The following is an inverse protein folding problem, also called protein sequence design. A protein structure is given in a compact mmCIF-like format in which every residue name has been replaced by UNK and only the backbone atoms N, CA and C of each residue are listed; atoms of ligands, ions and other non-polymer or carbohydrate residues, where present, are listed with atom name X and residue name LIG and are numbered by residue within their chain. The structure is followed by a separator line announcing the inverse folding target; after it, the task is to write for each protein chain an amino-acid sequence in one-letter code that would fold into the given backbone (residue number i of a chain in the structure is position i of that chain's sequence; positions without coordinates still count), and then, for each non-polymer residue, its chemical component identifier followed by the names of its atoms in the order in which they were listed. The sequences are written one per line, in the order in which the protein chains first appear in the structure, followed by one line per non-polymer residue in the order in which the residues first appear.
data_IF_915531889660
#
_entry.id   IF_915531889660
#
_cell.length_a   1.000
_cell.length_b   1.000
_cell.length_c   1.000
_cell.angle_alpha   90.00
_cell.angle_beta   90.00
_cell.angle_gamma   90.00
#
_symmetry.space_group_name_H-M   'P 1'
#
loop_
_entity.id
_entity.type
_entity.pdbx_description
1 polymer ?
#
# COMPACT_ATOMS: atom_id res chain seq x y z
N UNK A 1 18.69 -7.07 -2.99
CA UNK A 1 18.14 -7.35 -1.62
C UNK A 1 16.88 -6.37 -1.77
N UNK A 2 15.79 -7.62 -1.70
CA UNK A 2 14.52 -6.66 -1.88
C UNK A 2 14.05 -5.71 -0.96
N UNK A 3 13.35 -4.22 -0.90
CA UNK A 3 12.40 -3.55 0.32
C UNK A 3 11.45 -4.34 0.86
N UNK A 4 11.12 -3.99 2.17
CA UNK A 4 10.07 -4.38 2.78
C UNK A 4 8.79 -3.07 2.25
N UNK A 5 7.24 -4.19 2.26
CA UNK A 5 6.89 -2.94 2.23
C UNK A 5 5.29 -3.66 3.35
N UNK A 6 4.66 -2.55 3.84
CA UNK A 6 3.33 -3.17 5.05
C UNK A 6 2.00 -2.36 3.68
N UNK A 7 1.41 -4.07 3.95
CA UNK A 7 -0.20 -3.77 3.81
C UNK A 7 -0.65 -4.25 5.20
N UNK A 8 -1.94 -4.06 5.12
CA UNK A 8 -3.10 -4.77 5.90
C UNK A 8 -3.78 -5.47 5.23
N UNK A 9 -4.57 -6.73 5.91
CA UNK A 9 -4.88 -7.94 5.67
C UNK A 9 -5.60 -7.99 4.33
N UNK A 10 -6.91 -7.17 4.50
CA UNK A 10 -7.84 -6.69 3.15
C UNK A 10 -6.89 -6.57 2.01
N UNK A 11 -5.96 -4.86 2.17
CA UNK A 11 -4.55 -5.21 1.12
C UNK A 11 -4.58 -6.14 0.48
N UNK A 12 -3.70 -7.40 1.18
CA UNK A 12 -2.78 -8.61 0.99
C UNK A 12 -3.84 -9.37 0.46
N UNK A 13 -5.03 -9.41 0.65
CA UNK A 13 -6.41 -9.79 -0.07
C UNK A 13 -6.43 -9.83 -1.53
N UNK A 14 -6.68 -8.70 -1.30
CA UNK A 14 -6.68 -7.56 -2.83
C UNK A 14 -5.53 -8.10 -3.98
N UNK A 15 -4.31 -7.38 -3.14
CA UNK A 15 -3.35 -7.88 -4.18
C UNK A 15 -3.18 -9.62 -4.30
N UNK A 16 -3.16 -10.93 -3.78
CA UNK A 16 -3.22 -12.20 -3.99
C UNK A 16 -4.62 -12.50 -5.08
N UNK A 17 -5.43 -12.07 -5.06
CA UNK A 17 -6.72 -11.78 -5.88
C UNK A 17 -6.25 -10.93 -7.03
N UNK A 18 -5.45 -10.15 -7.56
CA UNK A 18 -5.04 -9.37 -8.60
C UNK A 18 -5.63 -7.90 -8.53
N UNK A 19 -6.59 -7.37 -7.85
CA UNK A 19 -7.48 -6.22 -7.98
C UNK A 19 -6.63 -4.87 -7.31
N UNK A 20 -5.52 -5.24 -6.64
CA UNK A 20 -4.65 -3.84 -5.68
C UNK A 20 -3.28 -4.14 -6.83
N UNK A 21 -2.58 -3.46 -7.39
CA UNK A 21 -1.65 -3.08 -8.13
C UNK A 21 -0.75 -1.95 -8.03
N UNK A 22 -2.05 -0.89 -6.88
CA UNK A 22 -1.18 0.29 -6.95
C UNK A 22 -1.50 0.77 -5.41
N UNK A 23 0.18 1.37 -5.09
CA UNK A 23 -0.50 2.46 -3.57
C UNK A 23 0.20 3.26 -3.70
N UNK A 24 -0.60 4.75 -2.70
CA UNK A 24 -0.03 5.99 -2.09
C UNK A 24 0.51 5.67 -1.04
N UNK A 25 1.45 6.77 -0.95
CA UNK A 25 2.53 6.62 0.22
C UNK A 25 2.54 8.32 0.63
N UNK A 26 2.38 8.81 1.23
CA UNK A 26 2.71 10.21 1.85
C UNK A 26 4.31 10.63 1.26
N UNK A 27 4.84 11.63 0.62
CA UNK A 27 5.99 12.21 0.51
C UNK A 27 6.42 12.63 1.94
N UNK A 28 7.57 12.73 2.13
CA UNK A 28 8.25 13.40 3.66
C UNK A 28 9.48 14.23 2.92
N UNK A 29 9.93 15.30 3.48
CA UNK A 29 8.61 16.09 3.81
C UNK A 29 8.29 16.09 2.91
N UNK A 30 6.47 17.34 3.41
CA UNK A 30 5.68 18.00 2.64
C UNK A 30 6.35 18.79 1.22
N UNK A 31 6.51 18.87 0.21
CA UNK A 31 6.76 19.91 -0.86
C UNK A 31 5.83 20.98 -1.21
N UNK A 32 6.30 22.53 -0.74
CA UNK A 32 5.55 23.60 -1.20
C UNK A 32 4.56 23.07 -2.41
N UNK A 33 5.08 22.51 -3.51
CA UNK A 33 4.85 23.11 -4.49
C UNK A 33 5.18 21.51 -5.62
N UNK A 34 4.68 21.17 -6.35
CA UNK A 34 5.12 20.51 -7.70
C UNK A 34 6.63 19.82 -7.74
N UNK A 35 6.61 18.36 -7.39
CA UNK A 35 8.03 17.72 -7.82
C UNK A 35 8.38 17.56 -9.36
N UNK A 36 9.08 17.85 -9.51
CA UNK A 36 10.07 18.15 -10.68
C UNK A 36 10.85 16.70 -10.65
N UNK A 37 11.02 15.60 -12.03
CA UNK A 37 11.81 14.78 -12.09
C UNK A 37 12.61 14.99 -12.65
N UNK A 38 13.88 14.44 -12.40
CA UNK A 38 15.81 14.85 -13.01
C UNK A 38 15.50 14.09 -14.05
N UNK A 39 15.00 13.59 -14.80
CA UNK A 39 15.57 12.37 -16.01
C UNK A 39 17.08 12.68 -16.65
N UNK A 40 17.57 13.81 -16.62
CA UNK A 40 19.39 14.34 -16.66
C UNK A 40 19.09 15.33 -16.45
N UNK A 41 20.23 15.47 -15.42
CA UNK A 41 20.38 17.01 -14.61
C UNK A 41 22.05 17.51 -14.89
N UNK A 42 22.14 18.64 -14.68
CA UNK A 42 23.42 19.20 -14.82
C UNK A 42 24.82 18.41 -14.23
N UNK A 43 24.11 18.24 -12.71
CA UNK A 43 24.94 17.14 -11.81
C UNK A 43 24.54 15.71 -11.73
N UNK A 44 25.41 15.03 -12.11
CA UNK A 44 25.24 13.32 -11.76
C UNK A 44 24.44 12.84 -10.59
N UNK A 45 24.92 13.85 -9.39
CA UNK A 45 24.25 13.39 -7.50
C UNK A 45 22.55 13.59 -8.33
N UNK A 46 22.22 13.80 -9.34
CA UNK A 46 20.62 14.11 -9.40
C UNK A 46 19.78 13.35 -9.66
N UNK A 47 20.25 12.11 -10.95
CA UNK A 47 20.01 11.30 -11.48
C UNK A 47 18.73 10.19 -10.66
N UNK A 48 17.55 10.06 -11.09
CA UNK A 48 16.70 9.22 -10.32
C UNK A 48 16.17 9.93 -9.06
N UNK A 49 16.10 11.29 -9.26
CA UNK A 49 15.86 12.20 -8.00
C UNK A 49 14.24 13.08 -8.40
N UNK A 50 13.80 13.55 -7.54
CA UNK A 50 12.43 14.32 -7.66
C UNK A 50 12.61 15.33 -6.51
N UNK A 51 12.43 17.04 -7.44
CA UNK A 51 13.32 18.12 -6.76
C UNK A 51 12.00 18.91 -6.72
N UNK A 52 12.10 19.67 -6.03
CA UNK A 52 11.69 21.17 -5.32
C UNK A 52 12.65 22.29 -4.60
N UNK A 53 12.52 23.79 -5.27
CA UNK A 53 13.29 24.44 -4.99
C UNK A 53 14.73 24.23 -4.31
N UNK A 54 14.91 23.30 -5.05
CA UNK A 54 16.90 22.61 -4.94
C UNK A 54 17.04 21.41 -3.64
N UNK A 55 15.83 21.30 -3.22
CA UNK A 55 15.71 19.83 -2.26
C UNK A 55 15.01 18.64 -2.67
N UNK A 56 15.91 17.85 -2.32
CA UNK A 56 16.03 16.47 -3.18
C UNK A 56 14.95 15.53 -2.42
N UNK A 57 13.93 14.83 -2.88
CA UNK A 57 12.98 14.08 -2.44
C UNK A 57 13.43 12.29 -3.25
N UNK A 58 13.30 11.44 -2.18
CA UNK A 58 13.34 10.29 -2.47
C UNK A 58 12.21 9.14 -2.30
N UNK A 59 11.76 8.68 -3.29
CA UNK A 59 10.68 7.91 -3.29
C UNK A 59 10.89 6.71 -2.41
N UNK A 60 10.17 5.84 -1.75
CA UNK A 60 10.38 4.56 -1.19
C UNK A 60 11.17 3.92 -1.72
N UNK A 61 10.81 3.62 -3.37
CA UNK A 61 11.24 2.67 -4.21
C UNK A 61 11.28 3.14 -5.50
N UNK A 62 11.83 2.37 -6.72
CA UNK A 62 11.92 2.96 -8.05
C UNK A 62 11.95 1.54 -9.05
N UNK A 63 11.69 2.37 -10.04
CA UNK A 63 11.19 0.79 -11.30
C UNK A 63 12.16 0.22 -11.20
N UNK A 64 11.68 -1.30 -11.14
CA UNK A 64 12.58 -2.84 -11.26
C UNK A 64 12.61 -2.65 -9.56
N UNK A 65 12.48 -2.06 -8.87
CA UNK A 65 12.58 -2.67 -7.06
C UNK A 65 11.77 -3.92 -6.87
N UNK A 66 12.24 -4.99 -6.23
CA UNK A 66 11.61 -6.07 -5.53
C UNK A 66 10.89 -5.53 -4.38
N UNK A 67 9.86 -5.25 -4.29
CA UNK A 67 9.39 -5.82 -2.86
C UNK A 67 8.87 -6.57 -2.08
N UNK A 68 8.95 -7.06 -0.62
CA UNK A 68 8.06 -7.88 -0.10
C UNK A 68 7.41 -7.49 1.13
N UNK A 69 6.42 -8.44 0.58
CA UNK A 69 5.09 -7.55 1.12
C UNK A 69 4.92 -8.24 3.24
N UNK A 70 5.00 -7.51 3.70
CA UNK A 70 4.62 -7.56 5.02
C UNK A 70 3.12 -7.80 5.51
N UNK A 71 2.99 -8.68 5.77
CA UNK A 71 1.43 -9.26 6.17
C UNK A 71 1.28 -9.62 7.91
N UNK A 72 -0.14 -9.55 8.58
CA UNK A 72 0.13 -10.18 9.64
C UNK A 72 0.37 -12.02 9.66
N UNK A 73 1.03 -12.13 10.19
CA UNK A 73 1.33 -13.55 10.66
C UNK A 73 1.74 -14.30 12.03
N UNK A 74 1.72 -15.29 11.49
CA UNK A 74 2.23 -16.45 12.93
C UNK A 74 3.05 -17.23 12.73
N UNK A 75 3.51 -17.45 13.56
CA UNK A 75 5.07 -18.69 13.74
C UNK A 75 3.95 -19.84 14.69
N UNK A 76 3.31 -21.24 14.01
CA UNK A 76 2.74 -22.04 14.41
C UNK A 76 3.64 -23.32 14.97
N UNK A 77 3.27 -24.10 15.53
CA UNK A 77 4.09 -25.40 15.98
C UNK A 77 4.46 -26.18 14.70
N UNK A 78 5.99 -26.79 14.52
CA UNK A 78 6.45 -27.36 13.52
C UNK A 78 7.23 -25.93 12.50
N UNK A 79 6.92 -25.20 13.18
CA UNK A 79 8.14 -23.53 12.72
C UNK A 79 7.48 -23.42 11.21
N UNK A 80 6.08 -23.74 10.97
CA UNK A 80 5.55 -23.41 9.36
C UNK A 80 4.94 -21.90 10.17
N UNK A 81 4.97 -21.05 8.83
CA UNK A 81 4.75 -19.71 9.04
C UNK A 81 2.96 -20.07 8.43
N UNK A 82 2.00 -19.16 9.08
CA UNK A 82 0.63 -18.54 8.89
C UNK A 82 0.36 -17.48 8.92
N UNK A 83 -0.65 -17.16 7.84
CA UNK A 83 -1.08 -15.67 7.48
C UNK A 83 -2.07 -15.18 7.78
N UNK A 84 -2.58 -13.94 7.84
CA UNK A 84 -4.19 -13.46 8.56
C UNK A 84 -5.17 -13.83 7.07
N UNK A 85 -4.04 -13.42 6.43
CA UNK A 85 -4.87 -12.94 4.65
C UNK A 85 -5.21 -14.12 4.34
N UNK A 86 -5.04 -15.54 4.60
CA UNK A 86 -5.76 -16.91 4.27
C UNK A 86 -6.86 -17.34 4.89
N UNK A 87 -7.15 -16.40 5.84
CA UNK A 87 -8.83 -16.40 6.60
C UNK A 87 -8.64 -17.69 8.15
N UNK A 88 -7.25 -18.93 7.80
CA UNK A 88 -7.31 -19.48 9.01
C UNK A 88 -6.97 -18.98 10.35
N UNK A 89 -7.75 -19.71 11.44
CA UNK A 89 -7.93 -19.01 12.75
C UNK A 89 -7.21 -19.86 13.36
N UNK A 90 -7.21 -21.26 13.27
CA UNK A 90 -6.92 -22.42 14.10
C UNK A 90 -5.39 -22.79 13.32
N UNK A 91 -4.45 -23.70 13.79
CA UNK A 91 -3.28 -24.26 13.12
C UNK A 91 -3.48 -25.54 12.96
N UNK A 92 -3.18 -26.28 12.24
CA UNK A 92 -2.93 -27.85 11.61
C UNK A 92 -2.85 -28.21 12.78
N UNK A 93 -3.14 -28.15 13.95
CA UNK A 93 -2.77 -29.29 15.06
C UNK A 93 -4.20 -28.21 16.17
N UNK A 94 -5.02 -28.16 15.32
CA UNK A 94 -6.28 -27.25 16.42
C UNK A 94 -5.96 -26.59 17.25
N UNK A 95 -5.14 -25.59 17.47
CA UNK A 95 -4.63 -24.79 18.53
C UNK A 95 -5.18 -23.04 17.73
N UNK A 96 -5.51 -22.31 18.51
CA UNK A 96 -6.40 -20.98 18.15
C UNK A 96 -4.46 -20.17 17.43
N UNK A 97 -4.45 -19.48 16.36
CA UNK A 97 -3.58 -18.65 16.04
C UNK A 97 -2.83 -17.59 17.09
N UNK A 98 -1.98 -16.86 17.35
CA UNK A 98 -1.46 -15.92 18.11
C UNK A 98 -1.16 -15.02 16.92
N UNK A 99 -1.54 -14.21 16.25
CA UNK A 99 -1.10 -13.33 15.21
C UNK A 99 -0.03 -12.55 15.91
N UNK A 100 0.77 -11.97 14.88
CA UNK A 100 1.79 -11.32 15.63
C UNK A 100 1.35 -10.00 14.26
N UNK A 101 1.47 -8.55 14.42
CA UNK A 101 1.63 -7.41 13.61
C UNK A 101 2.33 -7.39 12.44
N UNK A 102 2.33 -7.10 11.26
CA UNK A 102 3.02 -7.36 9.79
C UNK A 102 4.30 -6.23 10.51
N UNK A 103 4.09 -5.62 11.01
CA UNK A 103 5.52 -4.45 10.90
C UNK A 103 6.90 -5.41 11.53
N UNK A 104 6.51 -6.71 12.84
CA UNK A 104 7.84 -7.52 13.22
C UNK A 104 7.90 -9.03 12.28
N UNK A 105 7.05 -8.57 11.18
CA UNK A 105 7.14 -10.17 10.41
C UNK A 105 8.82 -10.32 9.54
N UNK A 106 9.52 -11.03 9.61
CA UNK A 106 11.05 -11.06 9.35
C UNK A 106 10.63 -11.77 7.82
N UNK A 107 11.89 -11.29 6.92
CA UNK A 107 11.75 -11.47 5.53
C UNK A 107 11.74 -12.98 5.22
N UNK A 108 12.57 -14.11 6.27
CA UNK A 108 12.15 -15.57 5.98
C UNK A 108 10.87 -16.15 5.83
N UNK A 109 9.63 -14.90 6.36
CA UNK A 109 8.19 -15.40 5.77
C UNK A 109 7.96 -14.87 5.41
N UNK A 110 8.41 -14.25 4.67
CA UNK A 110 7.82 -13.30 2.90
C UNK A 110 7.16 -14.25 1.91
N UNK A 111 6.07 -14.50 1.22
CA UNK A 111 5.61 -15.38 0.41
C UNK A 111 5.09 -14.60 -0.57
N UNK A 112 5.25 -12.92 -0.68
CA UNK A 112 4.70 -12.39 -1.62
C UNK A 112 5.51 -10.85 -1.64
N UNK A 113 5.97 -11.01 -3.07
CA UNK A 113 6.81 -10.14 -3.86
C UNK A 113 5.81 -9.40 -5.18
N UNK A 114 6.64 -8.35 -5.03
CA UNK A 114 5.86 -7.17 -5.78
C UNK A 114 7.02 -6.48 -6.46
N UNK A 115 6.88 -6.72 -7.79
CA UNK A 115 7.86 -5.77 -9.20
C UNK A 115 7.58 -4.63 -9.55
N UNK A 116 8.28 -3.17 -9.06
CA UNK A 116 7.50 -2.11 -8.84
C UNK A 116 7.68 -1.79 -10.54
N UNK A 117 6.95 -1.27 -11.13
CA UNK A 117 6.49 -0.85 -12.64
C UNK A 117 7.07 0.56 -12.89
N UNK A 118 6.32 1.19 -11.76
CA UNK A 118 6.34 2.93 -12.19
C UNK A 118 6.32 3.35 -10.58
N UNK A 119 7.21 4.30 -10.77
CA UNK A 119 6.88 5.47 -9.02
C UNK A 119 6.52 7.07 -9.70
N UNK A 120 5.50 7.84 -9.16
CA UNK A 120 5.15 9.09 -10.12
C UNK A 120 4.62 9.69 -8.82
N UNK A 121 4.76 11.33 -8.70
CA UNK A 121 3.68 12.39 -7.40
C UNK A 121 2.69 12.74 -8.03
N UNK A 122 1.93 12.93 -7.42
CA UNK A 122 0.66 13.89 -7.28
C UNK A 122 0.15 14.15 -6.19
N UNK A 123 -0.84 15.16 -6.46
CA UNK A 123 -1.95 15.03 -4.91
C UNK A 123 -3.01 14.20 -4.88
N UNK A 124 -2.99 14.25 -3.72
CA UNK A 124 -3.88 12.80 -3.07
C UNK A 124 -5.31 13.07 -3.69
N UNK A 125 -6.10 13.99 -3.97
CA UNK A 125 -6.85 13.88 -4.40
C UNK A 125 -7.21 14.31 -6.35
N UNK A 126 -5.80 14.30 -6.59
CA UNK A 126 -5.65 13.62 -8.37
C UNK A 126 -6.12 11.97 -8.48
N UNK A 127 -6.47 11.41 -7.86
CA UNK A 127 -6.60 10.23 -8.03
C UNK A 127 -8.14 9.90 -8.82
N UNK A 128 -8.06 9.25 -9.77
CA UNK A 128 -9.04 8.90 -10.59
C UNK A 128 -9.90 7.41 -10.05
N UNK A 129 -10.85 7.36 -10.75
CA UNK A 129 -11.25 5.90 -10.08
C UNK A 129 -10.94 4.38 -10.86
N UNK A 130 -10.07 4.81 -11.86
CA UNK A 130 -9.43 3.69 -12.33
C UNK A 130 -8.00 3.34 -11.23
N UNK A 131 -7.30 4.52 -10.68
CA UNK A 131 -6.62 4.38 -9.43
C UNK A 131 -6.59 4.34 -8.20
N UNK A 132 -8.62 4.42 -8.03
CA UNK A 132 -8.59 3.43 -6.73
C UNK A 132 -9.34 2.31 -6.42
N UNK A 133 -9.52 1.70 -8.22
CA UNK A 133 -9.37 0.51 -8.12
C UNK A 133 -7.96 -0.26 -8.32
N UNK A 134 -7.24 0.17 -8.73
CA UNK A 134 -5.72 -0.42 -8.45
C UNK A 134 -5.40 -0.36 -6.99
N UNK A 135 -6.14 0.40 -6.47
CA UNK A 135 -5.63 0.51 -5.19
C UNK A 135 -6.45 -0.23 -3.83
N UNK A 136 -6.89 -1.52 -5.07
CA UNK A 136 -8.28 -2.55 -4.27
C UNK A 136 -9.46 -2.68 -4.07
N UNK A 137 -10.28 -1.68 -4.20
CA UNK A 137 -11.32 -0.78 -4.05
C UNK A 137 -12.34 -2.03 -5.48
N UNK A 138 -11.68 -2.23 -6.72
CA UNK A 138 -12.33 -3.00 -7.60
C UNK A 138 -13.94 -3.02 -8.03
N UNK A 139 -14.56 -2.21 -7.93
CA UNK A 139 -15.46 -0.82 -8.89
C UNK A 139 -17.00 -1.32 -7.55
N UNK A 140 -16.13 -1.12 -6.26
CA UNK A 140 -16.80 -1.36 -4.91
C UNK A 140 -16.22 -0.66 -3.99
N UNK A 141 -17.17 0.29 -2.95
CA UNK A 141 -16.64 0.76 -1.74
C UNK A 141 -16.36 -0.06 -0.72
N UNK A 142 -15.22 -0.66 -0.29
CA UNK A 142 -14.99 -1.85 0.92
C UNK A 142 -15.69 -1.26 2.13
N UNK A 143 -16.86 -1.31 2.27
CA UNK A 143 -17.84 -0.60 3.35
C UNK A 143 -17.24 -1.90 5.18
N UNK A 144 -16.75 -2.90 4.60
CA UNK A 144 -16.45 -3.88 5.47
C UNK A 144 -14.88 -3.59 5.98
N UNK A 145 -14.18 -2.83 4.84
CA UNK A 145 -12.91 -2.57 5.59
C UNK A 145 -12.76 -1.36 6.55
N UNK A 146 -14.03 -0.19 6.74
CA UNK A 146 -14.39 0.66 7.66
C UNK A 146 -14.39 0.25 8.84
N UNK A 147 -13.90 0.61 10.11
CA UNK A 147 -14.14 -0.01 11.44
C UNK A 147 -15.45 0.55 11.78
N UNK A 148 -16.13 1.60 10.81
CA UNK A 148 -17.29 2.05 11.29
C UNK A 148 -18.76 1.30 10.77
N UNK A 149 -18.17 1.19 9.86
CA UNK A 149 -19.03 0.34 8.97
C UNK A 149 -19.30 -1.08 8.70
N UNK A 150 -18.33 -1.93 9.53
CA UNK A 150 -18.47 -3.07 10.11
C UNK A 150 -19.60 -3.73 10.59
N UNK A 151 -20.20 -4.45 9.51
CA UNK A 151 -21.19 -5.07 9.95
C UNK A 151 -22.55 -4.51 9.53
N UNK A 152 -22.53 -3.35 9.14
CA UNK A 152 -24.32 -2.94 8.09
C UNK A 152 -23.82 -3.64 6.82
N UNK A 153 -25.26 -3.90 6.69
CA UNK A 153 -24.88 -4.36 4.78
C UNK A 153 -25.01 -3.43 3.85
N UNK A 154 -23.69 -2.61 4.01
CA UNK A 154 -23.05 -1.56 3.35
C UNK A 154 -23.59 -1.93 2.08
N UNK A 155 -24.91 -1.90 1.24
CA UNK A 155 -24.39 -1.72 -0.56
C UNK A 155 -24.15 -0.32 -0.74
N UNK A 156 -23.65 -0.34 -1.46
CA UNK A 156 -22.79 0.57 -1.89
C UNK A 156 -24.07 1.13 -2.84
N UNK A 157 -24.66 2.33 -2.30
CA UNK A 157 -25.98 3.20 -3.12
C UNK A 157 -25.79 3.80 -3.62
N UNK A 158 -24.56 3.94 -4.36
CA UNK A 158 -23.52 5.16 -4.98
C UNK A 158 -23.72 6.37 -4.58
N UNK A 159 -23.81 6.82 -3.32
CA UNK A 159 -24.09 8.29 -2.71
C UNK A 159 -22.83 9.04 -2.51
N UNK A 160 -21.84 8.28 -2.60
CA UNK A 160 -20.45 8.88 -2.96
C UNK A 160 -19.81 7.68 -3.93
N UNK A 161 -18.66 8.69 -4.98
CA UNK A 161 -17.54 8.30 -5.45
C UNK A 161 -16.56 7.07 -4.98
N UNK A 162 -15.85 6.43 -6.16
CA UNK A 162 -14.88 5.66 -5.53
C UNK A 162 -13.68 6.25 -4.96
N UNK A 163 -13.35 7.06 -5.62
CA UNK A 163 -12.68 8.25 -4.82
C UNK A 163 -13.00 9.12 -3.61
N UNK A 164 -14.25 8.93 -3.14
CA UNK A 164 -14.53 9.65 -1.69
C UNK A 164 -14.27 8.49 -0.96
N UNK A 165 -14.94 7.56 -1.26
CA UNK A 165 -14.44 5.92 -0.23
C UNK A 165 -13.10 5.98 -0.33
N UNK A 166 -12.07 5.73 -1.03
CA UNK A 166 -10.32 6.05 -1.08
C UNK A 166 -10.62 6.59 0.20
N UNK A 167 -10.65 8.13 0.31
CA UNK A 167 -10.70 9.30 0.96
C UNK A 167 -10.82 8.94 2.42
N UNK A 168 -12.12 8.28 2.65
CA UNK A 168 -11.86 7.46 3.66
C UNK A 168 -11.05 6.72 4.64
N UNK A 169 -10.85 5.94 3.58
CA UNK A 169 -9.42 4.83 4.14
C UNK A 169 -8.51 5.28 4.12
N UNK A 170 -8.06 6.34 3.49
CA UNK A 170 -7.00 7.12 3.50
C UNK A 170 -6.61 7.83 4.76
N UNK A 171 -8.06 8.67 5.29
CA UNK A 171 -8.06 9.21 6.55
C UNK A 171 -7.99 8.22 7.59
N UNK A 172 -8.97 7.09 7.83
CA UNK A 172 -8.35 6.05 9.12
C UNK A 172 -6.64 6.02 9.18
N UNK A 173 -6.04 5.62 7.88
CA UNK A 173 -4.21 5.67 8.09
C UNK A 173 -3.62 6.85 8.67
N UNK A 174 -4.30 8.30 7.97
CA UNK A 174 -2.95 9.26 7.72
C UNK A 174 -3.97 10.29 8.45
N UNK A 175 -4.98 10.71 9.19
CA UNK A 175 -5.24 11.78 9.24
C UNK A 175 -5.31 12.40 10.99
N UNK A 176 -4.80 10.99 11.82
CA UNK A 176 -4.13 11.12 12.80
C UNK A 176 -2.53 11.98 12.75
N UNK A 177 -2.41 12.09 11.47
CA UNK A 177 -0.56 12.47 11.35
C UNK A 177 -0.54 13.68 10.23
N UNK A 178 -1.59 14.38 10.17
CA UNK A 178 -1.59 16.00 9.86
C UNK A 178 -1.84 15.18 8.23
N UNK A 179 -2.03 14.29 7.77
CA UNK A 179 -1.94 14.12 5.86
C UNK A 179 -3.31 13.85 5.92
N UNK A 180 -4.72 14.18 6.37
CA UNK A 180 -5.66 13.75 5.73
C UNK A 180 -6.44 14.03 4.52
N UNK A 181 -7.54 13.48 4.25
CA UNK A 181 -7.77 14.08 2.68
C UNK A 181 -8.33 15.31 2.15
N UNK A 182 -8.71 16.23 3.11
CA UNK A 182 -8.56 17.23 3.01
C UNK A 182 -7.75 18.33 2.94
N UNK A 183 -6.71 17.56 3.60
CA UNK A 183 -4.97 18.58 2.87
C UNK A 183 -4.74 17.95 2.35
N UNK A 184 -4.84 17.27 1.37
CA UNK A 184 -4.67 16.64 -0.15
C UNK A 184 -3.12 16.82 0.12
N UNK A 185 -2.37 16.29 0.28
CA UNK A 185 -0.90 15.88 0.71
C UNK A 185 -0.13 15.63 -0.66
N UNK A 186 0.82 15.91 -0.96
CA UNK A 186 1.54 15.06 -2.08
C UNK A 186 2.14 13.63 -1.83
N UNK A 187 1.70 12.92 -2.33
CA UNK A 187 2.12 11.30 -2.60
C UNK A 187 2.61 10.79 -3.81
N UNK A 188 3.52 9.93 -3.25
CA UNK A 188 4.11 8.99 -4.03
C UNK A 188 3.12 7.81 -4.34
N UNK A 189 2.57 7.53 -5.48
CA UNK A 189 1.99 6.21 -6.18
C UNK A 189 2.90 5.37 -6.55
N UNK A 190 3.11 4.25 -6.33
CA UNK A 190 3.59 3.34 -6.69
C UNK A 190 2.42 2.04 -7.31
N UNK A 191 3.09 2.16 -8.50
CA UNK A 191 2.41 0.95 -9.02
C UNK A 191 3.64 -0.16 -9.40
N UNK A 192 2.50 -1.67 -9.58
CA UNK A 192 3.52 -2.80 -8.90
C UNK A 192 2.74 -4.16 -9.65
N UNK A 193 3.03 -4.66 -10.05
CA UNK A 193 2.92 -5.86 -10.48
C UNK A 193 3.20 -7.69 -8.93
N UNK A 194 2.55 -8.53 -9.00
CA UNK A 194 2.66 -9.44 -8.39
C UNK A 194 3.68 -10.34 -9.15
N UNK A 195 4.64 -10.94 -8.56
CA UNK A 195 6.19 -11.76 -9.00
C UNK A 195 6.31 -13.21 -8.32
N UNK A 196 6.24 -13.87 -8.89
CA UNK A 196 6.86 -15.14 -8.06
C UNK A 196 7.89 -14.77 -7.32
N UNK A 197 8.22 -15.78 -6.25
CA UNK A 197 9.24 -15.52 -5.24
C UNK A 197 10.11 -16.31 -5.95
N UNK A 198 11.42 -15.71 -6.39
CA UNK A 198 12.74 -16.30 -7.30
C UNK A 198 13.50 -17.33 -5.75
N UNK A 199 13.44 -18.03 -5.99
CA UNK A 199 14.39 -19.26 -5.52
C UNK A 199 15.94 -19.09 -5.87
#
# INVERSE_FOLDING_TARGET
MGKPILFSTEMVRAILEGRKTQTRRVVKPQPEGQLMYCYAGSDHRDHNKWLYGGKRYTPPCHGDDILWVRETWAMVSGGLYEYKADGTEIDHLGNIIKWKPSIHMPRSAARLFLKVKAVRVERLQEITEEDADAEGFGGNCPYDAFPEHKGSPGWYDGSISIPECFGELWDSIYSKRGYGWEVNPWVWVIEFEKVAAND
#
